data_IF_818156480268
#
_entry.id   IF_818156480268
#
_cell.length_a   1.000
_cell.length_b   1.000
_cell.length_c   1.000
_cell.angle_alpha   90.00
_cell.angle_beta   90.00
_cell.angle_gamma   90.00
#
_symmetry.space_group_name_H-M   'P 1'
#
loop_
_entity.id
_entity.type
_entity.pdbx_description
1 polymer ?
#
# COMPACT_ATOMS: atom_id res chain seq x y z
N UNK A 1 22.35 -12.26 -19.33
CA UNK A 1 22.94 -11.89 -18.01
C UNK A 1 22.40 -10.19 -18.05
N UNK A 2 23.33 -9.69 -18.52
CA UNK A 2 23.16 -8.21 -18.47
C UNK A 2 21.92 -7.69 -19.31
N UNK A 3 21.46 -7.85 -20.26
CA UNK A 3 19.53 -7.54 -20.54
C UNK A 3 18.51 -7.65 -19.44
N UNK A 4 18.78 -8.89 -18.85
CA UNK A 4 17.99 -9.48 -17.77
C UNK A 4 17.98 -8.95 -16.72
N UNK A 5 19.00 -8.43 -15.87
CA UNK A 5 19.96 -7.91 -15.09
C UNK A 5 19.09 -6.13 -15.25
N UNK A 6 19.21 -5.54 -16.36
CA UNK A 6 19.12 -4.49 -15.92
C UNK A 6 17.64 -4.23 -16.90
N UNK A 7 16.72 -4.86 -17.58
CA UNK A 7 15.49 -5.23 -17.25
C UNK A 7 15.11 -5.25 -15.76
N UNK A 8 15.35 -6.15 -14.93
CA UNK A 8 15.14 -6.22 -13.80
C UNK A 8 14.94 -4.83 -12.91
N UNK A 9 16.27 -4.29 -13.25
CA UNK A 9 16.61 -3.17 -12.26
C UNK A 9 15.38 -2.21 -12.37
N UNK A 10 14.93 -1.67 -13.90
CA UNK A 10 14.05 -0.86 -14.14
C UNK A 10 12.63 -1.49 -13.93
N UNK A 11 12.18 -2.37 -13.83
CA UNK A 11 10.89 -3.39 -13.51
C UNK A 11 10.81 -2.97 -11.75
N UNK A 12 11.59 -3.32 -11.03
CA UNK A 12 11.96 -2.90 -9.48
C UNK A 12 11.97 -1.67 -9.08
N UNK A 13 12.62 -0.73 -9.67
CA UNK A 13 11.94 0.68 -9.40
C UNK A 13 10.48 1.18 -10.15
N UNK A 14 9.87 0.87 -11.20
CA UNK A 14 8.90 0.94 -11.33
C UNK A 14 8.12 0.64 -10.59
N UNK A 15 7.64 -0.35 -10.21
CA UNK A 15 7.15 -1.51 -9.13
C UNK A 15 7.12 -0.35 -7.99
N UNK A 16 8.48 -0.12 -7.37
CA UNK A 16 8.41 0.61 -6.15
C UNK A 16 8.18 2.16 -6.19
N UNK A 17 7.94 2.83 -7.01
CA UNK A 17 7.63 3.99 -7.39
C UNK A 17 6.04 3.72 -7.83
N UNK A 18 5.03 2.78 -8.61
CA UNK A 18 4.09 2.78 -8.41
C UNK A 18 3.47 2.43 -7.04
N UNK A 19 3.68 1.13 -6.50
CA UNK A 19 3.47 1.33 -4.80
C UNK A 19 3.20 2.55 -3.85
N UNK A 20 4.52 3.45 -4.10
CA UNK A 20 4.09 4.78 -3.56
C UNK A 20 3.52 6.06 -3.85
N UNK A 21 3.17 5.72 -5.30
CA UNK A 21 2.03 6.44 -5.97
C UNK A 21 0.81 6.45 -5.71
N UNK A 22 0.76 5.02 -4.98
CA UNK A 22 -0.55 4.26 -4.99
C UNK A 22 -1.28 4.16 -4.07
N UNK A 23 -0.19 4.24 -2.96
CA UNK A 23 -0.15 4.32 -1.15
C UNK A 23 -0.42 5.96 -1.32
N UNK A 24 0.00 6.74 -1.92
CA UNK A 24 -0.24 8.34 -1.81
C UNK A 24 -1.30 8.79 -2.16
N UNK A 25 -2.09 8.03 -3.28
CA UNK A 25 -3.77 8.88 -3.77
C UNK A 25 -4.30 7.94 -2.91
N UNK A 26 -4.42 6.51 -2.00
CA UNK A 26 -4.96 6.04 -0.86
C UNK A 26 -5.21 7.23 -0.08
N UNK A 27 -4.53 7.81 0.75
CA UNK A 27 -4.13 8.90 1.58
C UNK A 27 -5.01 10.36 1.30
N UNK A 28 -5.02 10.66 -0.32
CA UNK A 28 -5.98 11.36 -0.22
C UNK A 28 -7.61 11.18 -0.69
N UNK A 29 -8.02 10.03 -0.64
CA UNK A 29 -8.84 10.07 -0.64
C UNK A 29 -10.19 9.39 0.38
N UNK A 30 -9.52 8.59 1.29
CA UNK A 30 -10.01 7.55 2.25
C UNK A 30 -10.25 8.72 3.63
N UNK A 31 -9.69 9.68 3.56
CA UNK A 31 -9.83 10.80 5.22
C UNK A 31 -8.73 10.74 5.90
N UNK A 32 -7.68 11.37 4.87
CA UNK A 32 -6.14 11.32 5.79
C UNK A 32 -6.03 11.51 7.24
N UNK A 33 -7.27 12.52 7.99
CA UNK A 33 -7.72 13.05 8.94
C UNK A 33 -8.22 11.99 10.20
N UNK A 34 -8.42 11.03 9.40
CA UNK A 34 -9.36 9.37 10.21
C UNK A 34 -8.44 9.44 11.69
N UNK A 35 -8.74 9.49 13.18
CA UNK A 35 -8.07 9.05 14.03
C UNK A 35 -9.26 7.72 14.48
N UNK A 36 -8.66 6.56 14.19
CA UNK A 36 -9.65 4.93 14.79
C UNK A 36 -9.12 4.89 16.34
N UNK A 37 -9.73 4.97 17.54
CA UNK A 37 -9.58 4.37 18.67
C UNK A 37 -9.52 3.20 18.88
N UNK A 38 -8.99 1.86 19.29
CA UNK A 38 -9.76 1.19 19.57
C UNK A 38 -8.95 -0.23 20.97
N UNK A 39 -9.85 -0.48 21.52
CA UNK A 39 -9.49 -1.59 23.05
C UNK A 39 -8.42 -2.92 22.25
N UNK A 40 -7.58 -2.63 22.22
CA UNK A 40 -6.77 -3.41 21.71
C UNK A 40 -6.05 -4.87 23.34
N UNK A 41 -6.85 -4.77 24.16
CA UNK A 41 -6.82 -5.81 25.63
C UNK A 41 -6.44 -5.04 26.75
N UNK A 42 -6.52 -6.46 27.54
CA UNK A 42 -5.66 -5.55 28.45
C UNK A 42 -4.62 -6.94 29.04
N UNK A 43 -3.93 -6.91 30.31
CA UNK A 43 -3.58 -7.63 30.95
C UNK A 43 -4.16 -8.29 31.89
N UNK A 44 -4.41 -9.51 31.54
CA UNK A 44 -4.95 -10.35 32.96
C UNK A 44 -4.38 -10.58 33.67
N UNK A 45 -4.06 -10.09 35.59
CA UNK A 45 -3.13 -10.71 35.91
C UNK A 45 -4.32 -11.80 36.73
N UNK A 46 -3.97 -12.77 36.10
CA UNK A 46 -3.92 -14.18 36.44
C UNK A 46 -5.09 -15.05 37.14
N UNK A 47 -5.92 -14.56 37.94
CA UNK A 47 -7.53 -15.18 38.27
C UNK A 47 -8.56 -14.33 37.56
N UNK A 48 -9.15 -14.96 35.83
CA UNK A 48 -10.37 -14.76 35.71
C UNK A 48 -11.38 -13.58 36.16
N UNK A 49 -11.23 -12.58 35.89
CA UNK A 49 -12.19 -12.00 35.00
C UNK A 49 -11.58 -11.20 34.00
N UNK A 50 -12.08 -11.28 32.35
CA UNK A 50 -11.75 -10.60 31.23
C UNK A 50 -12.39 -8.75 31.30
N UNK A 51 -12.21 -8.32 32.16
CA UNK A 51 -13.42 -6.90 32.09
C UNK A 51 -12.81 -6.47 31.00
N UNK A 52 -13.75 -6.74 30.18
CA UNK A 52 -13.69 -5.82 29.09
C UNK A 52 -13.76 -4.41 29.42
N UNK A 53 -12.47 -3.43 29.53
CA UNK A 53 -12.28 -2.18 29.53
C UNK A 53 -12.97 -1.51 28.70
N UNK A 54 -13.26 -1.63 27.73
CA UNK A 54 -13.99 -0.80 26.52
C UNK A 54 -14.49 0.11 26.93
N UNK A 55 -14.30 1.36 25.35
CA UNK A 55 -14.48 2.75 25.89
C UNK A 55 -16.10 3.28 25.72
N UNK A 56 -16.43 3.83 25.64
CA UNK A 56 -17.55 4.58 25.86
C UNK A 56 -17.78 6.16 25.60
N UNK A 57 -18.87 6.47 25.18
CA UNK A 57 -19.38 7.16 24.67
C UNK A 57 -18.99 8.75 25.77
N UNK A 58 -18.79 8.47 27.32
CA UNK A 58 -18.48 9.25 27.68
C UNK A 58 -16.61 10.03 27.48
N UNK A 59 -16.27 8.54 26.98
CA UNK A 59 -14.44 9.05 26.35
C UNK A 59 -14.92 9.69 25.52
N UNK A 60 -15.59 9.28 24.54
CA UNK A 60 -16.16 10.56 23.04
C UNK A 60 -16.04 11.85 23.39
N UNK A 61 -16.97 12.14 24.48
CA UNK A 61 -17.08 13.36 24.24
C UNK A 61 -16.49 14.23 25.62
N UNK A 62 -15.36 13.11 26.13
CA UNK A 62 -13.71 14.33 26.91
C UNK A 62 -13.35 14.46 26.13
N UNK A 63 -12.93 13.42 24.84
CA UNK A 63 -12.01 13.89 24.04
C UNK A 63 -12.13 15.03 22.86
N UNK A 64 -13.69 15.06 22.59
CA UNK A 64 -14.59 16.45 21.71
C UNK A 64 -14.17 17.55 22.63
N UNK A 65 -14.41 17.16 23.74
CA UNK A 65 -14.24 18.63 24.89
C UNK A 65 -12.86 19.42 24.83
N UNK A 66 -12.08 18.34 25.38
CA UNK A 66 -10.38 18.45 25.35
C UNK A 66 -9.77 18.87 24.01
N UNK A 67 -9.94 18.66 23.37
CA UNK A 67 -8.84 18.24 21.79
C UNK A 67 -9.66 19.44 21.14
N UNK A 68 -9.55 19.89 20.67
CA UNK A 68 -10.42 21.24 19.61
C UNK A 68 -9.81 21.21 18.59
N UNK A 69 -8.58 20.05 18.39
CA UNK A 69 -7.85 19.90 16.51
C UNK A 69 -9.55 18.92 16.24
N UNK A 70 -10.17 17.94 16.96
CA UNK A 70 -11.37 17.34 16.69
C UNK A 70 -12.35 17.98 15.99
N UNK A 71 -12.85 17.72 14.30
CA UNK A 71 -13.64 18.44 14.16
C UNK A 71 -15.23 17.80 13.94
N UNK A 72 -15.21 16.31 14.12
CA UNK A 72 -16.44 15.24 13.96
C UNK A 72 -15.90 13.62 15.16
N UNK A 73 -16.63 13.15 15.51
CA UNK A 73 -16.27 12.12 16.09
C UNK A 73 -17.61 11.05 15.61
N UNK A 74 -17.56 9.77 15.87
CA UNK A 74 -18.35 8.85 15.82
C UNK A 74 -17.67 7.38 16.65
N UNK A 75 -19.30 7.26 17.64
CA UNK A 75 -18.46 5.79 18.38
C UNK A 75 -19.11 4.77 17.26
N UNK A 76 -18.74 3.29 17.14
CA UNK A 76 -19.11 2.77 16.63
C UNK A 76 -19.40 1.33 17.39
N UNK A 77 -20.48 1.00 17.55
CA UNK A 77 -21.25 -0.47 18.04
C UNK A 77 -21.15 -1.91 16.56
N UNK A 78 -20.53 -2.69 16.87
CA UNK A 78 -20.47 -3.82 15.55
C UNK A 78 -21.52 -4.60 16.24
N UNK A 79 -22.42 -5.51 14.91
CA UNK A 79 -23.19 -6.47 15.28
C UNK A 79 -23.33 -7.22 14.21
N UNK A 80 -23.42 -8.21 14.64
CA UNK A 80 -23.40 -9.37 13.26
C UNK A 80 -25.03 -9.85 13.45
N UNK A 81 -26.20 -9.57 12.34
CA UNK A 81 -27.12 -9.99 12.89
C UNK A 81 -28.06 -11.10 11.78
N UNK A 82 -28.77 -11.48 12.05
CA UNK A 82 -30.08 -11.92 10.75
C UNK A 82 -31.08 -11.07 10.67
N UNK A 83 -31.39 -10.26 9.43
CA UNK A 83 -32.40 -9.29 8.94
C UNK A 83 -33.29 -10.03 8.15
N UNK A 84 -34.56 -9.72 8.45
CA UNK A 84 -35.98 -10.73 7.52
C UNK A 84 -36.09 -9.70 6.60
N UNK A 85 -36.67 -10.16 5.69
CA UNK A 85 -37.01 -9.01 4.40
C UNK A 85 -38.57 -9.37 4.17
N UNK A 86 -39.20 -10.38 5.16
CA UNK A 86 -40.98 -11.08 4.77
C UNK A 86 -40.42 -11.73 3.66
N UNK A 87 -41.55 -12.68 3.46
CA UNK A 87 -41.55 -13.94 2.13
C UNK A 87 -40.32 -14.99 2.61
N UNK A 88 -40.56 -15.39 3.84
CA UNK A 88 -38.87 -15.88 4.39
C UNK A 88 -37.66 -15.68 4.18
N UNK A 89 -37.12 -14.59 3.19
CA UNK A 89 -36.02 -14.21 3.20
C UNK A 89 -35.18 -13.78 4.27
N UNK A 90 -34.33 -14.54 4.41
CA UNK A 90 -33.21 -13.81 5.70
C UNK A 90 -31.82 -14.00 5.33
N UNK A 91 -31.44 -12.81 5.62
CA UNK A 91 -29.58 -12.91 5.46
C UNK A 91 -28.89 -12.38 6.68
N UNK A 92 -27.96 -12.74 7.24
CA UNK A 92 -27.09 -12.68 8.09
C UNK A 92 -26.13 -11.32 7.69
N UNK A 93 -26.06 -10.01 8.16
CA UNK A 93 -25.59 -8.98 7.64
C UNK A 93 -24.20 -8.72 8.80
N UNK A 94 -23.69 -6.76 8.43
CA UNK A 94 -23.01 -6.95 9.32
C UNK A 94 -23.81 -5.40 9.57
N UNK A 95 -24.26 -4.79 11.09
CA UNK A 95 -25.00 -4.11 11.41
C UNK A 95 -24.18 -2.78 12.16
N UNK A 96 -23.93 -1.88 11.69
CA UNK A 96 -22.98 -1.05 12.75
C UNK A 96 -24.18 0.11 13.16
N UNK A 97 -23.34 0.27 14.67
CA UNK A 97 -24.49 1.46 14.90
C UNK A 97 -23.74 2.85 15.00
N UNK A 98 -24.04 3.75 14.47
CA UNK A 98 -22.77 5.09 14.56
C UNK A 98 -23.73 6.43 14.46
N UNK A 99 -22.50 7.42 14.77
CA UNK A 99 -23.48 8.51 14.62
C UNK A 99 -23.80 9.25 13.60
N UNK A 100 -24.50 10.48 13.28
CA UNK A 100 -24.74 10.93 12.36
C UNK A 100 -23.51 11.11 11.41
N UNK A 101 -22.92 11.86 12.50
CA UNK A 101 -21.29 12.36 11.85
C UNK A 101 -20.25 11.46 11.19
N UNK A 102 -20.52 10.11 11.40
CA UNK A 102 -19.55 8.79 10.58
C UNK A 102 -19.66 9.29 9.08
N UNK A 103 -20.57 9.80 8.80
CA UNK A 103 -20.37 9.89 7.20
C UNK A 103 -19.40 11.11 7.12
N UNK A 104 -19.24 11.98 7.58
CA UNK A 104 -17.93 12.95 7.74
C UNK A 104 -16.35 12.43 7.70
N UNK A 105 -16.88 11.56 9.10
CA UNK A 105 -15.33 10.94 9.58
C UNK A 105 -14.78 10.02 8.69
N UNK A 106 -16.03 8.89 7.66
CA UNK A 106 -15.77 8.40 7.16
C UNK A 106 -15.37 9.10 5.51
N UNK A 107 -15.99 9.69 4.88
CA UNK A 107 -15.97 10.31 3.80
C UNK A 107 -16.89 9.33 3.15
N UNK A 108 -18.15 9.30 3.56
CA UNK A 108 -18.89 8.13 2.73
C UNK A 108 -19.91 9.37 1.67
N UNK A 109 -19.86 8.46 0.38
CA UNK A 109 -20.99 8.92 -0.66
C UNK A 109 -22.55 8.19 -0.37
N UNK A 110 -23.25 9.25 0.04
CA UNK A 110 -24.46 8.81 -0.30
C UNK A 110 -24.83 8.63 -1.92
N UNK A 111 -25.31 7.36 -2.51
CA UNK A 111 -25.49 7.91 -3.88
C UNK A 111 -27.07 7.93 -3.85
N UNK A 112 -28.36 7.22 -3.06
CA UNK A 112 -29.45 7.68 -3.33
C UNK A 112 -30.29 7.55 -2.06
N UNK A 113 -31.07 8.65 -1.71
CA UNK A 113 -31.84 9.11 -0.37
C UNK A 113 -30.99 10.34 0.45
N UNK A 114 -30.93 10.26 1.41
CA UNK A 114 -29.84 10.60 2.48
C UNK A 114 -29.25 9.80 3.37
N UNK A 115 -28.19 10.58 4.57
CA UNK A 115 -27.78 9.58 5.74
C UNK A 115 -28.91 10.19 6.91
N UNK A 116 -29.00 9.24 7.96
CA UNK A 116 -29.50 9.52 8.85
C UNK A 116 -29.13 10.83 9.16
N UNK A 117 -29.63 12.38 10.19
CA UNK A 117 -29.18 12.87 11.08
C UNK A 117 -29.54 12.92 12.34
N UNK A 118 -28.64 14.36 12.61
CA UNK A 118 -29.32 14.62 14.19
C UNK A 118 -30.49 14.08 14.86
N UNK A 119 -31.72 14.60 14.56
CA UNK A 119 -32.86 14.34 14.86
C UNK A 119 -33.41 13.03 14.33
N UNK A 120 -32.54 12.31 13.23
CA UNK A 120 -32.81 10.59 13.58
C UNK A 120 -31.95 9.61 14.78
N UNK A 121 -30.98 10.94 15.04
CA UNK A 121 -30.31 9.99 16.42
C UNK A 121 -31.28 10.37 17.77
N UNK A 122 -31.24 11.55 17.70
CA UNK A 122 -32.07 12.25 19.17
C UNK A 122 -33.68 11.56 19.26
N UNK A 123 -34.26 11.33 18.02
CA UNK A 123 -35.38 10.69 18.28
C UNK A 123 -35.70 9.45 18.34
N UNK A 124 -34.48 8.37 17.83
CA UNK A 124 -34.32 7.39 18.28
C UNK A 124 -35.00 6.62 16.74
N UNK A 125 -34.65 7.32 15.54
CA UNK A 125 -35.73 6.86 13.82
C UNK A 125 -35.13 5.42 13.48
N UNK A 126 -36.14 4.68 13.12
CA UNK A 126 -35.79 3.23 13.16
C UNK A 126 -35.35 3.41 11.76
N UNK A 127 -34.46 4.05 11.17
CA UNK A 127 -33.73 4.75 9.87
C UNK A 127 -32.76 3.80 9.52
N UNK A 128 -31.90 3.71 8.25
CA UNK A 128 -30.77 2.64 8.12
C UNK A 128 -30.56 3.35 6.73
N UNK A 129 -29.31 3.35 6.76
CA UNK A 129 -28.60 3.10 5.00
C UNK A 129 -27.72 2.23 4.72
N UNK A 130 -27.32 1.68 3.96
CA UNK A 130 -26.65 0.46 3.31
C UNK A 130 -26.20 0.89 2.32
N UNK A 131 -25.42 -0.80 2.05
CA UNK A 131 -24.53 -0.11 0.93
C UNK A 131 -24.92 -0.79 -0.26
N UNK A 132 -24.26 -0.31 -1.30
CA UNK A 132 -25.03 -0.46 -2.86
C UNK A 132 -24.58 -1.67 -3.26
N UNK A 133 -23.75 -2.97 -2.89
CA UNK A 133 -24.26 -3.89 -2.91
C UNK A 133 -25.06 -4.81 -2.37
N UNK A 134 -25.47 -4.28 -1.34
CA UNK A 134 -26.34 -4.95 -0.16
C UNK A 134 -27.44 -4.32 -1.09
N UNK A 135 -28.14 -3.11 -1.48
CA UNK A 135 -29.30 -2.93 -2.04
C UNK A 135 -29.54 -3.36 -3.16
N UNK A 136 -28.14 -3.55 -4.25
CA UNK A 136 -28.61 -4.42 -5.53
C UNK A 136 -28.62 -5.76 -5.86
N UNK A 137 -28.23 -6.10 -4.36
CA UNK A 137 -28.73 -7.63 -4.86
C UNK A 137 -30.29 -7.96 -4.26
N UNK A 138 -30.33 -7.30 -3.12
CA UNK A 138 -31.77 -7.23 -2.44
C UNK A 138 -32.85 -6.66 -3.25
N UNK A 139 -33.14 -5.45 -3.90
CA UNK A 139 -33.74 -4.99 -4.32
C UNK A 139 -33.63 -4.49 -5.85
N UNK A 140 -32.38 -5.08 -6.44
CA UNK A 140 -32.05 -4.94 -7.95
C UNK A 140 -31.55 -4.09 -8.08
N UNK A 141 -31.81 -2.41 -7.30
CA UNK A 141 -31.35 -1.44 -7.34
C UNK A 141 -30.73 -0.66 -6.15
N UNK A 142 -29.81 0.53 -5.76
CA UNK A 142 -29.72 1.19 -4.99
C UNK A 142 -30.84 1.88 -4.79
N UNK A 143 -31.71 2.45 -5.80
CA UNK A 143 -32.69 3.47 -5.74
C UNK A 143 -34.30 2.81 -5.60
N UNK A 144 -34.28 1.22 -5.43
CA UNK A 144 -35.74 0.86 -5.56
C UNK A 144 -35.65 0.39 -3.99
N UNK A 145 -34.17 0.06 -3.01
CA UNK A 145 -34.10 0.36 -1.72
C UNK A 145 -34.82 0.98 -1.38
N UNK A 146 -34.98 2.24 -1.10
CA UNK A 146 -35.19 3.24 -0.88
C UNK A 146 -36.79 3.50 -0.13
N UNK A 147 -37.20 3.10 1.02
CA UNK A 147 -38.22 3.35 2.27
C UNK A 147 -38.51 1.96 1.89
N UNK A 148 -37.59 0.63 1.78
CA UNK A 148 -37.77 -0.29 1.79
C UNK A 148 -37.91 -0.71 3.24
N UNK A 149 -38.20 -1.83 4.05
CA UNK A 149 -38.41 -2.10 5.57
C UNK A 149 -37.62 -3.44 5.49
N UNK A 150 -36.88 -3.83 6.67
CA UNK A 150 -36.34 -5.01 7.12
C UNK A 150 -36.41 -5.25 8.70
N UNK A 151 -36.63 -6.50 8.79
CA UNK A 151 -36.89 -6.38 10.28
C UNK A 151 -35.63 -6.95 10.88
N UNK A 152 -35.06 -6.00 12.06
CA UNK A 152 -33.95 -6.33 12.55
C UNK A 152 -34.37 -7.01 14.02
N UNK A 153 -34.02 -8.34 14.75
CA UNK A 153 -34.60 -8.54 16.23
C UNK A 153 -36.24 -8.40 16.37
N UNK A 154 -37.05 -8.40 15.20
CA UNK A 154 -38.39 -7.90 15.40
C UNK A 154 -38.97 -6.44 15.27
N UNK A 155 -37.56 -5.31 15.14
CA UNK A 155 -37.99 -4.27 15.10
C UNK A 155 -38.24 -3.99 13.45
N UNK A 156 -39.05 -3.21 13.02
CA UNK A 156 -38.76 -2.85 11.75
C UNK A 156 -38.13 -1.41 11.40
N UNK A 157 -37.27 -1.70 10.56
CA UNK A 157 -36.80 -0.46 9.95
C UNK A 157 -36.50 -0.29 8.72
N UNK A 158 -36.51 1.24 8.51
CA UNK A 158 -36.75 1.38 7.16
C UNK A 158 -35.38 1.91 6.16
N UNK A 159 -35.30 1.78 5.11
CA UNK A 159 -34.05 2.01 4.58
C UNK A 159 -33.96 3.59 4.16
N UNK A 160 -32.80 4.20 4.30
CA UNK A 160 -33.45 5.91 4.14
C UNK A 160 -32.31 6.28 2.86
N UNK A 161 -31.38 5.65 3.17
CA UNK A 161 -30.04 5.92 2.17
C UNK A 161 -29.24 5.16 1.32
N UNK A 162 -28.54 4.91 0.66
CA UNK A 162 -27.42 3.93 -0.10
C UNK A 162 -26.39 4.65 0.21
N UNK A 163 -25.39 4.03 0.14
CA UNK A 163 -24.01 4.66 0.54
C UNK A 163 -22.94 3.65 -0.53
N UNK A 164 -21.78 4.23 -0.30
CA UNK A 164 -20.36 3.51 -1.06
C UNK A 164 -19.18 4.46 -0.21
N UNK A 165 -18.41 3.74 -0.05
CA UNK A 165 -17.06 4.41 0.46
C UNK A 165 -16.46 5.15 -0.53
N UNK A 166 -16.13 6.33 -0.42
CA UNK A 166 -15.13 6.67 -1.19
C UNK A 166 -14.03 6.67 -2.26
N UNK A 167 -13.33 5.36 -1.33
CA UNK A 167 -12.23 4.57 -1.97
C UNK A 167 -12.16 3.30 -1.18
N UNK A 168 -12.01 2.32 -1.99
CA UNK A 168 -11.64 1.03 -2.14
C UNK A 168 -10.51 0.58 -1.10
N UNK A 169 -11.16 0.36 0.11
CA UNK A 169 -10.24 -0.42 1.24
C UNK A 169 -9.28 -1.64 0.89
N UNK A 170 -9.57 -2.51 -0.10
CA UNK A 170 -9.11 -3.91 -0.08
C UNK A 170 -9.41 -4.62 0.66
N UNK A 171 -10.80 -4.46 1.56
CA UNK A 171 -11.17 -5.47 2.76
C UNK A 171 -10.21 -4.93 3.74
N UNK A 172 -9.85 -3.63 4.14
CA UNK A 172 -9.44 -3.14 4.87
C UNK A 172 -10.33 -2.22 6.14
N UNK A 173 -11.79 -1.97 5.55
CA UNK A 173 -12.46 -1.34 5.91
C UNK A 173 -13.54 -2.16 7.05
N UNK A 174 -13.93 -1.50 7.70
CA UNK A 174 -15.18 -1.50 9.02
C UNK A 174 -16.29 -2.71 7.80
N UNK A 175 -16.32 -2.01 7.13
CA UNK A 175 -18.00 -1.94 5.91
C UNK A 175 -17.63 -2.80 4.63
N UNK A 176 -18.46 -4.15 5.15
CA UNK A 176 -18.26 -5.12 4.66
C UNK A 176 -19.14 -4.83 3.17
N UNK A 177 -19.37 -5.49 2.02
CA UNK A 177 -20.80 -5.54 1.08
C UNK A 177 -21.88 -5.71 1.65
N UNK A 178 -22.14 -6.10 2.59
CA UNK A 178 -23.33 -6.36 3.26
C UNK A 178 -23.44 -5.70 4.53
N UNK A 179 -22.97 -4.58 4.63
CA UNK A 179 -23.45 -3.78 5.79
C UNK A 179 -24.32 -2.46 5.83
N UNK A 180 -25.00 -2.72 7.00
CA UNK A 180 -26.10 -1.53 7.13
C UNK A 180 -25.96 -0.63 8.56
N UNK A 181 -26.41 0.61 8.20
CA UNK A 181 -25.73 1.70 9.16
C UNK A 181 -26.72 1.88 9.62
N UNK A 182 -27.10 2.15 10.84
CA UNK A 182 -28.04 2.62 11.97
C UNK A 182 -27.51 3.60 13.14
N UNK A 183 -28.48 4.54 13.36
CA UNK A 183 -28.22 5.53 14.20
C UNK A 183 -27.64 4.59 15.59
N UNK A 184 -26.96 5.33 16.29
CA UNK A 184 -25.92 4.61 17.24
C UNK A 184 -27.07 4.00 18.97
N UNK A 185 -28.17 5.47 18.56
CA UNK A 185 -29.21 5.02 19.86
C UNK A 185 -30.03 4.07 19.72
N UNK A 186 -30.55 3.48 18.36
CA UNK A 186 -31.08 2.36 18.03
C UNK A 186 -30.23 1.27 18.36
N UNK A 187 -29.20 1.37 17.63
CA UNK A 187 -27.94 0.22 17.89
C UNK A 187 -27.53 -0.10 19.31
N UNK A 188 -27.28 0.45 20.38
CA UNK A 188 -27.86 0.85 22.05
C UNK A 188 -28.93 -0.05 22.45
N UNK A 189 -29.96 0.39 21.96
CA UNK A 189 -31.17 0.00 22.49
C UNK A 189 -30.60 -1.64 21.95
N UNK A 190 -30.43 -2.87 21.36
CA UNK A 190 -30.27 -3.84 20.46
C UNK A 190 -28.95 -4.22 21.82
N UNK A 191 -28.21 -3.64 21.96
CA UNK A 191 -26.36 -3.93 22.60
C UNK A 191 -26.87 -3.98 23.99
N UNK A 192 -27.88 -3.10 24.85
CA UNK A 192 -27.91 -2.59 26.50
C UNK A 192 -26.58 -2.37 26.77
N UNK A 193 -25.84 -1.41 25.89
CA UNK A 193 -24.48 -0.82 27.09
C UNK A 193 -24.23 0.14 26.13
N UNK A 194 -23.36 1.23 26.51
CA UNK A 194 -22.93 2.37 26.24
C UNK A 194 -21.74 1.75 25.85
N UNK A 195 -21.00 0.42 25.84
CA UNK A 195 -19.54 0.10 25.51
C UNK A 195 -19.71 -0.22 24.03
N UNK A 196 -18.32 0.51 23.22
CA UNK A 196 -18.03 0.49 22.16
C UNK A 196 -16.59 -0.15 21.92
N UNK A 197 -16.23 -1.05 21.16
CA UNK A 197 -14.81 -1.38 20.86
C UNK A 197 -14.08 -0.20 20.08
N UNK A 198 -14.50 0.69 19.41
CA UNK A 198 -14.09 1.43 18.10
C UNK A 198 -14.97 2.99 18.38
N UNK A 199 -13.78 4.14 18.48
CA UNK A 199 -14.20 5.65 18.18
C UNK A 199 -13.34 6.06 17.22
N UNK A 200 -14.29 6.79 16.38
CA UNK A 200 -13.46 7.89 15.66
C UNK A 200 -13.92 8.95 15.27
N UNK A 201 -12.22 9.65 14.98
CA UNK A 201 -12.49 11.12 15.73
C UNK A 201 -12.16 11.46 14.25
N UNK A 202 -12.68 12.95 13.72
CA UNK A 202 -12.22 12.95 12.66
C UNK A 202 -11.19 14.57 12.88
N UNK A 203 -9.77 15.11 12.19
CA UNK A 203 -9.17 15.83 13.11
C UNK A 203 -9.10 17.08 11.80
N UNK A 204 -9.08 18.48 12.40
CA UNK A 204 -9.56 19.42 11.34
C UNK A 204 -8.00 19.70 10.36
N UNK A 205 -7.01 19.43 10.94
CA UNK A 205 -6.35 19.54 9.97
C UNK A 205 -4.75 18.37 10.10
N UNK A 206 -4.65 17.89 9.16
CA UNK A 206 -3.66 17.03 9.05
C UNK A 206 -2.02 16.87 8.96
N UNK A 207 -2.07 17.92 9.57
CA UNK A 207 -0.21 18.62 10.17
C UNK A 207 -0.67 18.20 12.20
N UNK A 208 -1.80 18.51 12.24
CA UNK A 208 -2.01 17.93 13.98
C UNK A 208 -2.65 16.83 14.13
N UNK A 209 -2.76 15.80 13.17
CA UNK A 209 -2.61 13.92 13.21
C UNK A 209 -2.21 13.50 14.61
N UNK A 210 -0.40 13.72 14.32
CA UNK A 210 0.44 13.39 15.75
C UNK A 210 -0.13 13.82 17.31
N UNK A 211 -0.38 15.03 17.03
CA UNK A 211 -0.48 15.83 18.64
C UNK A 211 -1.78 15.39 18.60
N UNK A 212 -2.47 15.78 17.86
CA UNK A 212 -4.07 15.45 17.99
C UNK A 212 -4.23 13.93 18.84
N UNK A 213 -3.66 12.53 18.08
CA UNK A 213 -3.67 11.18 18.85
C UNK A 213 -2.71 11.06 19.84
N UNK A 214 -2.19 11.88 19.92
CA UNK A 214 -1.42 11.36 21.64
C UNK A 214 -2.03 12.54 22.67
N UNK A 215 -2.58 13.19 22.55
CA UNK A 215 -4.08 13.85 23.36
C UNK A 215 -4.72 13.06 23.77
N UNK A 216 -5.43 12.66 22.37
CA UNK A 216 -6.39 11.82 22.65
C UNK A 216 -6.20 10.50 23.20
N UNK A 217 -5.03 9.49 23.12
CA UNK A 217 -4.62 8.59 23.82
C UNK A 217 -4.53 9.05 25.53
N UNK A 218 -3.86 9.85 25.80
CA UNK A 218 -3.72 10.66 26.83
C UNK A 218 -5.16 10.35 27.93
N UNK A 219 -5.79 11.32 27.51
CA UNK A 219 -7.15 11.41 27.74
C UNK A 219 -7.85 9.99 27.79
N UNK A 220 -8.15 9.14 26.89
CA UNK A 220 -8.39 7.84 26.45
C UNK A 220 -7.41 6.85 27.75
N UNK A 221 -6.59 7.27 28.16
CA UNK A 221 -5.73 6.15 29.43
C UNK A 221 -6.30 6.65 30.42
N UNK A 222 -6.30 8.28 30.66
CA UNK A 222 -6.52 8.61 32.31
C UNK A 222 -7.66 8.29 32.78
N UNK A 223 -8.71 7.67 31.89
CA UNK A 223 -10.04 7.07 32.37
C UNK A 223 -10.36 5.79 32.22
N UNK A 224 -9.17 4.93 32.36
CA UNK A 224 -9.12 3.68 32.41
C UNK A 224 -8.49 3.16 32.96
N UNK A 225 -8.77 1.88 33.61
CA UNK A 225 -7.58 1.02 34.19
C UNK A 225 -6.43 1.07 33.44
N UNK A 226 -4.98 1.26 34.47
CA UNK A 226 -3.77 1.26 33.57
C UNK A 226 -3.19 -0.01 33.16
N UNK A 227 -4.13 -1.44 33.16
CA UNK A 227 -3.63 -2.28 32.25
C UNK A 227 -4.48 -2.46 31.36
N UNK A 228 -5.33 -1.11 31.28
CA UNK A 228 -6.10 -1.77 29.70
C UNK A 228 -5.22 -1.14 28.41
N UNK A 229 -4.75 -1.61 27.31
CA UNK A 229 -4.49 -1.01 26.16
C UNK A 229 -5.13 -0.40 25.01
N UNK A 230 -5.21 0.68 24.86
CA UNK A 230 -6.05 1.04 23.63
C UNK A 230 -4.61 1.71 22.56
N UNK A 231 -5.22 1.38 21.36
CA UNK A 231 -4.33 1.63 20.15
C UNK A 231 -5.01 3.07 19.36
N UNK A 232 -4.39 3.91 18.53
CA UNK A 232 -4.72 4.75 17.92
C UNK A 232 -4.22 4.40 16.39
N UNK A 233 -4.86 4.07 15.54
CA UNK A 233 -4.97 3.87 13.97
C UNK A 233 -5.30 5.15 12.94
N UNK A 234 -4.43 5.41 12.76
CA UNK A 234 -4.44 6.45 11.68
C UNK A 234 -4.28 6.08 10.25
N UNK A 235 -4.81 6.18 9.51
CA UNK A 235 -4.67 5.56 7.84
C UNK A 235 -2.68 6.07 7.56
N UNK A 236 -2.43 7.25 7.91
CA UNK A 236 -0.73 7.36 7.87
C UNK A 236 0.05 6.44 8.79
N UNK A 237 -0.52 5.84 9.70
CA UNK A 237 0.05 4.89 10.07
C UNK A 237 0.12 3.24 9.34
N UNK A 238 -1.08 3.30 9.13
CA UNK A 238 -0.96 1.96 8.17
C UNK A 238 0.10 2.70 6.35
N UNK A 239 -0.07 3.43 6.19
CA UNK A 239 0.40 3.78 4.81
C UNK A 239 2.24 3.28 5.46
N UNK A 240 2.76 4.20 6.18
CA UNK A 240 3.73 4.18 6.77
C UNK A 240 4.22 2.38 6.84
N UNK A 241 3.57 1.32 7.68
CA UNK A 241 4.16 0.09 7.66
C UNK A 241 4.26 -0.43 6.86
N UNK A 242 3.12 -0.30 5.19
CA UNK A 242 2.88 -0.49 3.68
C UNK A 242 3.84 -0.24 3.24
N UNK A 243 4.41 1.36 2.89
CA UNK A 243 5.93 1.55 2.72
C UNK A 243 6.89 1.29 3.27
N UNK A 244 7.03 0.92 4.56
CA UNK A 244 8.30 0.22 4.98
C UNK A 244 7.95 -0.97 4.48
N UNK A 245 7.46 -1.95 4.12
CA UNK A 245 7.25 -3.57 3.80
C UNK A 245 7.96 -3.16 1.98
N UNK A 246 7.12 -2.11 1.50
CA UNK A 246 7.23 -1.71 0.13
C UNK A 246 8.91 -1.74 -0.36
N UNK A 247 9.26 -0.61 0.61
CA UNK A 247 10.98 -0.44 0.76
C UNK A 247 11.54 -1.59 0.81
N UNK A 248 11.36 -2.42 1.80
CA UNK A 248 11.87 -3.55 2.17
C UNK A 248 12.42 -4.82 0.84
N UNK A 249 10.78 -4.68 0.35
CA UNK A 249 10.68 -5.56 -0.77
C UNK A 249 11.77 -5.11 -2.01
N UNK A 250 11.63 -4.18 -2.25
CA UNK A 250 12.15 -3.34 -3.04
C UNK A 250 13.88 -3.24 -2.93
N UNK A 251 13.82 -3.12 -1.64
CA UNK A 251 15.91 -3.46 -1.23
C UNK A 251 15.95 -5.00 -1.55
N UNK A 252 15.29 -6.00 -1.03
CA UNK A 252 15.23 -7.87 -1.20
C UNK A 252 15.55 -7.66 -3.21
N UNK A 253 14.63 -7.09 -3.43
CA UNK A 253 14.53 -7.00 -5.32
C UNK A 253 15.95 -6.27 -6.14
N UNK A 254 15.96 -5.33 -5.36
CA UNK A 254 17.61 -5.12 -5.61
C UNK A 254 18.65 -5.66 -5.53
N UNK A 255 18.73 -6.29 -4.36
CA UNK A 255 19.71 -7.44 -4.13
C UNK A 255 19.98 -8.81 -5.51
N UNK A 256 18.50 -8.59 -5.87
CA UNK A 256 18.44 -9.83 -6.85
C UNK A 256 18.88 -9.59 -8.60
N UNK A 257 18.84 -8.68 -8.55
CA UNK A 257 18.91 -7.33 -9.59
C UNK A 257 20.54 -7.42 -9.50
N UNK A 258 20.71 -7.17 -8.74
CA UNK A 258 22.55 -7.02 -8.50
C UNK A 258 23.23 -8.66 -8.46
N UNK A 259 22.56 -9.52 -7.88
CA UNK A 259 23.53 -10.83 -8.28
C UNK A 259 23.28 -11.36 -10.03
N UNK A 260 22.27 -11.07 -10.60
CA UNK A 260 21.74 -11.18 -11.99
C UNK A 260 22.75 -10.67 -13.05
N UNK A 261 23.14 -9.49 -12.49
CA UNK A 261 23.95 -8.40 -13.19
C UNK A 261 25.59 -8.92 -12.96
N UNK A 262 25.77 -9.32 -11.71
CA UNK A 262 26.95 -9.69 -11.37
C UNK A 262 27.62 -10.78 -12.11
N UNK A 263 26.07 -12.22 -12.45
CA UNK A 263 26.32 -12.93 -13.12
C UNK A 263 26.78 -12.87 -14.50
N UNK A 264 25.75 -11.88 -14.95
CA UNK A 264 25.97 -11.16 -16.70
C UNK A 264 27.01 -10.75 -16.75
N UNK A 265 27.74 -9.75 -15.55
CA UNK A 265 28.86 -9.43 -16.10
C UNK A 265 30.36 -10.61 -16.07
N UNK A 266 30.29 -11.36 -14.96
CA UNK A 266 31.24 -13.06 -15.01
C UNK A 266 31.30 -12.81 -16.75
N UNK A 267 29.78 -13.48 -17.27
CA UNK A 267 29.29 -13.93 -18.73
C UNK A 267 30.16 -13.47 -19.61
N UNK A 268 30.24 -11.49 -19.57
CA UNK A 268 30.71 -10.58 -20.56
C UNK A 268 32.52 -11.06 -20.22
N UNK A 269 32.76 -11.09 -19.31
CA UNK A 269 34.21 -11.08 -18.74
C UNK A 269 34.99 -12.72 -19.35
N UNK A 270 34.30 -14.10 -19.23
CA UNK A 270 34.66 -14.93 -20.03
C UNK A 270 34.33 -14.69 -21.74
N UNK A 271 33.77 -14.35 -22.26
CA UNK A 271 33.37 -14.00 -23.62
C UNK A 271 34.77 -12.58 -23.67
N UNK A 272 34.97 -11.57 -23.30
CA UNK A 272 36.23 -10.65 -23.49
C UNK A 272 37.38 -11.74 -23.07
N UNK A 273 37.96 -12.80 -21.95
CA UNK A 273 38.64 -13.82 -22.03
C UNK A 273 39.15 -14.96 -23.43
N UNK A 274 38.06 -15.03 -23.87
CA UNK A 274 37.81 -16.02 -24.99
C UNK A 274 38.55 -15.15 -26.49
N UNK A 275 37.92 -14.09 -26.30
CA UNK A 275 38.09 -13.14 -27.55
C UNK A 275 39.46 -12.49 -27.52
N UNK A 276 40.13 -12.20 -26.06
CA UNK A 276 41.79 -12.51 -26.02
C UNK A 276 42.67 -12.94 -26.46
N UNK A 277 42.15 -15.02 -26.39
CA UNK A 277 42.59 -15.90 -26.38
C UNK A 277 42.79 -15.76 -28.06
N UNK A 278 41.31 -15.72 -28.67
CA UNK A 278 41.61 -15.45 -30.56
C UNK A 278 42.30 -14.25 -31.40
N UNK A 279 42.50 -13.93 -30.42
CA UNK A 279 43.35 -12.49 -30.95
C UNK A 279 44.34 -12.09 -30.58
N UNK A 280 45.37 -13.31 -29.67
CA UNK A 280 46.68 -13.63 -29.24
C UNK A 280 47.52 -12.64 -30.74
N UNK A 281 47.76 -12.78 -31.68
CA UNK A 281 48.72 -12.88 -32.54
C UNK A 281 48.14 -11.59 -33.14
N UNK A 282 47.41 -11.02 -33.11
CA UNK A 282 47.03 -9.39 -33.74
C UNK A 282 47.46 -8.54 -32.44
N UNK A 283 47.23 -8.86 -31.21
CA UNK A 283 47.82 -7.94 -29.90
C UNK A 283 49.53 -7.85 -30.25
N UNK A 284 49.24 -9.08 -30.39
CA UNK A 284 51.23 -9.32 -30.24
C UNK A 284 52.19 -8.51 -31.56
N UNK A 285 51.34 -8.57 -32.84
CA UNK A 285 51.64 -7.44 -34.15
C UNK A 285 51.90 -6.09 -33.54
N UNK A 286 50.16 -5.71 -32.71
CA UNK A 286 50.44 -4.20 -32.52
C UNK A 286 51.30 -3.61 -31.31
N UNK A 287 51.34 -4.45 -30.78
CA UNK A 287 52.25 -4.33 -29.60
C UNK A 287 53.73 -4.81 -30.23
N UNK A 288 54.30 -5.33 -31.49
CA UNK A 288 55.78 -5.13 -31.73
C UNK A 288 55.88 -3.52 -32.59
N UNK A 289 54.45 -3.38 -33.47
CA UNK A 289 54.14 -2.16 -34.14
C UNK A 289 54.43 -1.02 -33.11
N UNK A 290 54.57 -1.22 -31.55
CA UNK A 290 54.59 -0.06 -31.02
C UNK A 290 53.15 0.39 -30.03
N UNK A 291 52.23 -0.42 -30.29
CA UNK A 291 51.34 0.49 -29.35
C UNK A 291 51.62 0.07 -27.97
N UNK A 292 51.30 0.62 -27.36
CA UNK A 292 51.71 0.49 -25.91
C UNK A 292 50.30 0.07 -25.06
N UNK A 293 51.01 -1.06 -24.22
CA UNK A 293 49.56 -1.81 -22.96
C UNK A 293 48.46 -0.73 -22.94
N UNK A 294 48.71 0.85 -22.00
CA UNK A 294 47.70 1.34 -21.55
C UNK A 294 46.44 1.60 -23.40
N UNK A 295 46.92 1.41 -24.31
CA UNK A 295 46.04 1.50 -25.65
C UNK A 295 45.55 0.11 -25.62
N UNK A 296 46.13 -0.98 -25.92
CA UNK A 296 45.46 -2.44 -25.51
C UNK A 296 44.53 -2.73 -24.29
N UNK A 297 44.93 -2.17 -23.60
CA UNK A 297 44.07 -2.09 -21.73
C UNK A 297 42.86 -1.41 -22.73
N UNK A 298 42.90 -0.09 -22.88
CA UNK A 298 41.76 0.79 -23.34
C UNK A 298 40.69 0.46 -24.33
N UNK A 299 41.05 -0.35 -25.68
CA UNK A 299 40.52 -1.26 -26.49
C UNK A 299 39.46 -2.24 -25.96
N UNK A 300 40.22 -2.79 -25.56
CA UNK A 300 39.33 -3.90 -24.79
C UNK A 300 38.48 -3.61 -23.67
N UNK A 301 38.82 -2.77 -22.79
CA UNK A 301 38.02 -2.27 -21.89
C UNK A 301 36.59 -1.49 -22.71
N UNK A 302 36.72 -0.62 -23.71
CA UNK A 302 35.43 0.10 -24.43
C UNK A 302 34.86 -1.04 -24.67
N UNK A 303 35.22 -2.12 -25.43
CA UNK A 303 34.84 -3.37 -26.08
C UNK A 303 33.89 -3.95 -25.08
N UNK A 304 34.31 -4.11 -23.57
CA UNK A 304 33.53 -4.54 -22.43
C UNK A 304 31.80 -3.41 -22.42
N UNK A 305 32.49 -2.45 -22.45
CA UNK A 305 31.38 -1.37 -22.05
C UNK A 305 30.18 -1.03 -22.97
N UNK A 306 30.81 -1.71 -24.17
CA UNK A 306 29.62 -1.30 -25.49
C UNK A 306 28.83 -2.98 -25.37
N UNK A 307 29.76 -3.52 -25.24
CA UNK A 307 28.60 -4.71 -25.09
C UNK A 307 27.83 -5.20 -24.13
N UNK A 308 28.58 -4.35 -22.72
CA UNK A 308 27.49 -4.05 -21.52
C UNK A 308 26.36 -2.99 -21.82
N UNK A 309 26.51 -1.92 -22.26
CA UNK A 309 25.80 -0.56 -22.37
C UNK A 309 24.95 -1.44 -23.49
N UNK A 310 25.36 -1.98 -25.07
CA UNK A 310 24.23 -2.87 -25.60
C UNK A 310 23.21 -3.75 -24.96
N UNK A 311 23.77 -4.27 -24.10
CA UNK A 311 22.81 -5.21 -23.37
C UNK A 311 22.08 -4.75 -22.22
N UNK A 312 22.61 -3.28 -21.63
CA UNK A 312 21.58 -2.35 -20.82
C UNK A 312 20.60 -1.55 -21.64
N UNK A 313 20.74 -1.30 -23.22
CA UNK A 313 20.04 -0.39 -24.22
C UNK A 313 18.85 -1.72 -24.07
N UNK A 314 19.21 -2.86 -24.43
CA UNK A 314 17.77 -3.91 -25.08
C UNK A 314 17.24 -4.72 -23.83
N UNK A 315 17.71 -4.29 -22.51
CA UNK A 315 17.11 -4.45 -21.23
C UNK A 315 16.44 -3.37 -20.75
N UNK A 316 16.90 -2.13 -21.15
CA UNK A 316 15.96 -1.35 -21.10
C UNK A 316 14.80 -1.01 -21.62
N UNK A 317 14.67 -1.35 -23.03
CA UNK A 317 13.60 -1.54 -23.71
C UNK A 317 12.30 -2.98 -23.12
N UNK A 318 12.92 -3.81 -23.03
CA UNK A 318 12.30 -4.81 -22.61
C UNK A 318 11.87 -5.05 -20.69
N UNK A 319 12.52 -3.83 -20.16
CA UNK A 319 11.95 -3.73 -18.94
C UNK A 319 11.04 -2.42 -18.83
N UNK A 320 11.00 -1.72 -19.89
CA UNK A 320 9.73 -0.82 -20.18
C UNK A 320 8.74 -1.45 -20.88
N UNK A 321 8.54 -2.52 -21.59
CA UNK A 321 7.58 -2.66 -22.42
C UNK A 321 6.42 -3.24 -21.35
N UNK A 322 6.03 -4.13 -19.96
CA UNK A 322 5.59 -4.16 -19.33
C UNK A 322 4.89 -3.36 -18.40
N UNK A 323 5.47 -2.13 -17.89
CA UNK A 323 4.63 -1.46 -17.83
C UNK A 323 4.03 -0.28 -18.69
N UNK A 324 4.60 -0.02 -19.92
CA UNK A 324 3.85 0.78 -20.64
C UNK A 324 3.19 -0.13 -21.36
N UNK A 325 3.02 -1.64 -21.72
CA UNK A 325 1.34 -2.77 -21.47
C UNK A 325 0.17 -2.42 -20.76
N UNK A 326 0.46 -2.65 -19.24
CA UNK A 326 -0.21 -2.28 -18.55
C UNK A 326 -0.62 -1.03 -18.74
N UNK A 327 -0.60 0.45 -19.18
CA UNK A 327 -1.35 1.27 -19.41
C UNK A 327 -2.15 1.33 -20.55
N UNK A 328 -2.31 0.16 -21.33
CA UNK A 328 -3.41 -0.10 -22.56
C UNK A 328 -4.70 -1.20 -21.61
N UNK A 329 -3.93 -1.90 -20.57
CA UNK A 329 -4.85 -2.72 -20.32
C UNK A 329 -5.47 -2.80 -18.73
N UNK A 330 -4.76 -1.77 -18.31
CA UNK A 330 -5.67 -1.36 -16.90
C UNK A 330 -5.76 0.06 -16.80
N UNK A 331 -6.82 0.66 -15.84
CA UNK A 331 -7.38 1.95 -15.43
C UNK A 331 -5.92 2.61 -14.36
N UNK A 332 -4.60 1.96 -14.15
CA UNK A 332 -3.72 2.48 -13.74
C UNK A 332 -2.68 3.20 -14.33
N UNK A 333 -2.66 4.49 -14.11
CA UNK A 333 -1.05 5.53 -14.24
C UNK A 333 0.10 4.54 -14.02
N UNK A 334 0.79 3.75 -15.08
CA UNK A 334 2.09 2.95 -13.58
C UNK A 334 2.71 4.45 -13.96
N UNK A 335 3.44 4.65 -13.04
CA UNK A 335 4.38 6.10 -13.16
C UNK A 335 6.05 5.59 -13.72
N UNK A 336 6.32 6.32 -15.30
CA UNK A 336 7.66 5.62 -15.66
C UNK A 336 8.71 6.54 -15.19
N UNK A 337 9.57 6.68 -14.49
CA UNK A 337 10.86 7.09 -14.03
C UNK A 337 11.86 7.39 -15.09
N UNK A 338 12.43 8.52 -15.84
CA UNK A 338 13.50 8.73 -16.18
C UNK A 338 14.90 8.51 -15.57
N UNK A 339 14.70 8.59 -14.79
CA UNK A 339 15.96 7.90 -13.56
C UNK A 339 15.86 6.63 -13.43
N UNK A 340 14.81 5.60 -13.89
CA UNK A 340 14.94 4.43 -13.90
C UNK A 340 16.05 3.77 -14.85
N UNK A 341 15.93 4.23 -15.60
CA UNK A 341 16.60 3.98 -17.09
C UNK A 341 18.34 4.73 -17.41
N UNK A 342 18.21 5.67 -16.54
CA UNK A 342 19.38 6.67 -16.45
C UNK A 342 20.18 5.96 -15.22
N UNK A 343 19.99 4.93 -14.46
CA UNK A 343 20.61 4.15 -13.40
C UNK A 343 20.84 2.54 -14.04
N UNK A 344 19.96 2.09 -14.47
CA UNK A 344 19.82 0.87 -15.19
C UNK A 344 21.28 1.20 -16.47
N UNK A 345 21.37 2.07 -16.61
CA UNK A 345 22.53 2.12 -18.17
C UNK A 345 23.92 2.20 -17.53
N UNK A 346 24.00 3.53 -16.37
CA UNK A 346 25.13 3.65 -15.60
C UNK A 346 25.72 2.80 -15.06
N UNK A 347 24.55 1.83 -13.98
CA UNK A 347 25.08 0.38 -13.65
C UNK A 347 25.40 -0.51 -14.26
N UNK A 348 24.99 -0.77 -16.02
CA UNK A 348 25.40 -2.01 -17.31
C UNK A 348 26.30 -1.37 -17.07
N UNK A 349 26.84 0.25 -17.44
CA UNK A 349 28.43 0.47 -17.68
C UNK A 349 29.40 0.41 -16.58
N UNK A 350 28.98 0.40 -15.48
CA UNK A 350 29.67 -0.03 -14.25
C UNK A 350 30.15 -1.25 -14.25
N UNK A 351 29.14 -1.96 -14.20
CA UNK A 351 29.57 -3.76 -14.73
C UNK A 351 30.45 -3.81 -15.98
N UNK A 352 30.22 -3.63 -16.92
CA UNK A 352 31.35 -3.68 -17.95
C UNK A 352 32.45 -2.99 -17.99
N UNK A 353 32.47 -2.06 -16.80
CA UNK A 353 33.98 -1.00 -16.48
C UNK A 353 34.63 -2.36 -15.42
N UNK A 354 34.29 -2.89 -14.43
CA UNK A 354 34.55 -4.00 -13.59
C UNK A 354 34.93 -5.57 -14.05
N UNK A 355 34.14 -5.90 -14.97
CA UNK A 355 34.40 -7.19 -15.28
C UNK A 355 35.24 -6.98 -16.83
N UNK A 356 34.82 -5.85 -17.12
CA UNK A 356 36.05 -6.01 -18.28
C UNK A 356 37.23 -5.49 -18.12
N UNK A 357 37.85 -5.01 -16.81
CA UNK A 357 38.89 -4.62 -16.39
C UNK A 357 40.01 -5.78 -16.23
N UNK A 358 39.63 -6.76 -16.26
CA UNK A 358 40.54 -8.13 -15.81
C UNK A 358 40.83 -9.04 -17.03
N UNK A 359 40.15 -8.93 -18.71
CA UNK A 359 40.74 -9.13 -19.74
C UNK A 359 41.62 -8.21 -19.79
N UNK A 360 41.04 -7.20 -20.32
CA UNK A 360 41.60 -5.97 -20.52
C UNK A 360 43.36 -5.70 -20.43
N UNK A 361 43.19 -5.52 -18.82
CA UNK A 361 44.69 -6.28 -18.11
C UNK A 361 45.10 -7.08 -18.32
N UNK A 362 44.91 -8.17 -18.95
CA UNK A 362 45.76 -9.80 -19.22
C UNK A 362 45.76 -9.30 -20.53
N UNK A 363 45.05 -8.95 -21.76
CA UNK A 363 45.44 -8.38 -23.15
C UNK A 363 46.53 -7.80 -23.31
N UNK A 364 46.63 -6.69 -22.54
CA UNK A 364 47.72 -5.70 -21.82
C UNK A 364 48.86 -6.13 -21.59
N UNK A 365 49.16 -7.41 -20.82
CA UNK A 365 50.68 -8.13 -20.51
C UNK A 365 51.06 -9.13 -21.17
N UNK A 366 50.26 -9.39 -22.00
CA UNK A 366 50.96 -10.47 -23.13
C UNK A 366 51.78 -10.10 -23.92
N UNK A 367 53.23 -10.77 -23.99
CA UNK A 367 54.31 -10.64 -24.40
C UNK A 367 54.64 -10.91 -26.24
N UNK A 368 55.10 -9.80 -26.86
CA UNK A 368 55.23 -9.80 -28.23
C UNK A 368 55.42 -10.85 -29.10
N UNK A 369 56.51 -11.72 -28.11
CA UNK A 369 57.70 -12.34 -28.98
C UNK A 369 57.05 -13.62 -28.68
N UNK A 370 56.54 -14.07 -27.36
CA UNK A 370 55.08 -15.48 -26.95
C UNK A 370 54.12 -15.10 -28.18
N UNK A 371 53.42 -13.89 -28.14
CA UNK A 371 52.38 -13.94 -28.94
C UNK A 371 52.67 -14.15 -30.58
N UNK A 372 53.68 -14.11 -31.23
CA UNK A 372 53.59 -14.22 -32.17
C UNK A 372 53.40 -15.54 -32.16
N UNK A 373 54.48 -16.15 -31.66
CA UNK A 373 54.81 -18.03 -32.15
C UNK A 373 53.25 -18.87 -31.60
N UNK A 374 52.48 -17.94 -31.12
CA UNK A 374 51.29 -18.88 -31.26
C UNK A 374 50.73 -18.95 -32.08
N UNK A 375 50.13 -20.44 -32.46
CA UNK A 375 49.62 -21.36 -33.29
C UNK A 375 48.33 -21.50 -33.40
#
# INVERSE_FOLDING_TARGET
GMVIGSASLILVVTIGLTGKQYAMKLLENIGPNMVEVEYAGGSSNGFGEYRNDLLTIDDEHAVVTQVPAVSASSPMLEMHDRVSFGGGVSRDVLVLGVSPQYSEVRHLIVTSGRFFDDTDEATHSKAAVVTIPFATQMFGSPEAAINKTFQLRGMPITIVGTFKESVDTFGMSEVADETILIPYSVARYFNGTDKVKQLFFSIRDKSDIPFATKDLMRIIQSRHQANSVYTANTLVAILRVAGQIADGLTVMLLLLATVTLAVGGVGIMNIMLANVRSRIREIGIRKALGATAREIKLQFLLEAIFISMAGGLIGAVLGLAPPMAARFFTAYKVPISPWSVVIALATSVLVGVIFGTLPATRAAQLDPVESLKYE
#
